data_IF_376503129871
#
_entry.id   IF_376503129871
#
_cell.length_a   1.000
_cell.length_b   1.000
_cell.length_c   1.000
_cell.angle_alpha   90.00
_cell.angle_beta   90.00
_cell.angle_gamma   90.00
#
_symmetry.space_group_name_H-M   'P 1'
#
loop_
_entity.id
_entity.type
_entity.pdbx_description
1 polymer ?
#
# COMPACT_ATOMS: atom_id res chain seq x y z
N UNK A 1 0.39 16.67 -20.91
CA UNK A 1 -0.92 16.26 -19.99
C UNK A 1 -0.78 15.30 -19.42
N UNK A 2 -0.90 15.62 -18.21
CA UNK A 2 -0.34 14.80 -17.03
C UNK A 2 -1.89 13.80 -16.77
N UNK A 3 -1.76 12.88 -16.43
CA UNK A 3 -2.45 12.01 -16.52
C UNK A 3 -3.80 11.98 -15.24
N UNK A 4 -3.27 13.26 -14.44
CA UNK A 4 -4.00 13.81 -13.38
C UNK A 4 -4.18 13.38 -11.91
N UNK A 5 -2.81 12.58 -11.62
CA UNK A 5 -1.76 12.62 -10.40
C UNK A 5 -0.88 13.66 -9.98
N UNK A 6 -1.44 13.49 -8.54
CA UNK A 6 -0.31 14.54 -7.74
C UNK A 6 0.29 13.87 -6.90
N UNK A 7 1.60 13.49 -7.24
CA UNK A 7 2.61 12.81 -6.84
C UNK A 7 2.15 11.17 -6.84
N UNK A 8 1.72 10.36 -6.37
CA UNK A 8 1.07 8.81 -6.39
C UNK A 8 -0.14 8.28 -6.20
N UNK A 9 -0.89 7.18 -6.63
CA UNK A 9 -2.01 6.90 -5.90
C UNK A 9 -2.41 6.61 -4.73
N UNK A 10 -1.16 6.70 -3.81
CA UNK A 10 -1.68 6.69 -2.41
C UNK A 10 -1.57 8.27 -1.81
N UNK A 11 -0.85 9.28 -2.18
CA UNK A 11 -1.02 10.22 -2.04
C UNK A 11 -2.44 11.78 -2.39
N UNK A 12 -3.16 10.64 -3.71
CA UNK A 12 -4.40 11.57 -4.22
C UNK A 12 -5.37 11.76 -3.13
N UNK A 13 -5.59 10.88 -2.25
CA UNK A 13 -6.86 11.38 -1.43
C UNK A 13 -6.26 12.70 -0.44
N UNK A 14 -4.80 13.09 0.25
CA UNK A 14 -4.69 14.29 0.75
C UNK A 14 -4.57 15.44 -0.11
N UNK A 15 -4.28 15.16 -1.10
CA UNK A 15 -3.17 15.86 -1.93
C UNK A 15 -5.06 16.86 -3.01
N UNK A 16 -6.50 15.68 -3.10
CA UNK A 16 -7.63 16.06 -3.21
C UNK A 16 -8.51 16.88 -2.12
N UNK A 17 -8.11 16.96 -0.85
CA UNK A 17 -8.46 17.28 -0.04
C UNK A 17 -7.74 18.73 0.56
N UNK A 18 -6.14 18.87 0.50
CA UNK A 18 -6.07 20.03 0.57
C UNK A 18 -6.47 21.15 -0.71
N UNK A 19 -6.51 20.43 -2.04
CA UNK A 19 -6.92 21.33 -3.29
C UNK A 19 -8.11 22.17 -2.97
N UNK A 20 -8.97 21.05 -2.26
CA UNK A 20 -10.02 21.87 -2.45
C UNK A 20 -10.52 22.93 -1.52
N UNK A 21 -9.72 23.34 -0.74
CA UNK A 21 -9.53 23.66 0.43
C UNK A 21 -8.99 25.12 -0.29
N UNK A 22 -7.55 25.10 -0.93
CA UNK A 22 -6.95 25.96 -1.30
C UNK A 22 -7.16 26.65 -2.95
N UNK A 23 -8.51 26.39 -3.36
CA UNK A 23 -8.93 27.50 -4.58
C UNK A 23 -8.50 28.38 -4.96
N UNK A 24 -7.97 29.18 -3.66
CA UNK A 24 -8.45 30.80 -4.10
C UNK A 24 -6.73 30.98 -4.57
N UNK A 25 -5.73 29.99 -4.38
CA UNK A 25 -4.30 30.16 -4.94
C UNK A 25 -3.32 29.34 -5.60
N UNK A 26 -4.40 28.90 -6.62
CA UNK A 26 -3.78 28.54 -8.17
C UNK A 26 -4.39 28.62 -9.02
N UNK A 27 -5.13 29.77 -9.23
CA UNK A 27 -5.27 30.45 -10.48
C UNK A 27 -4.20 31.38 -10.97
N UNK A 28 -3.88 31.35 -12.35
CA UNK A 28 -5.19 30.89 -13.05
C UNK A 28 -4.75 29.46 -13.86
N UNK A 29 -3.91 28.30 -13.14
CA UNK A 29 -3.92 27.36 -13.33
C UNK A 29 -5.08 26.30 -12.93
N UNK A 30 -6.33 26.02 -13.82
CA UNK A 30 -7.66 25.32 -13.71
C UNK A 30 -6.93 24.12 -13.29
N UNK A 31 -7.33 23.39 -12.21
CA UNK A 31 -7.22 21.93 -11.77
C UNK A 31 -8.21 21.59 -11.82
N UNK A 32 -8.28 19.88 -12.53
CA UNK A 32 -9.22 19.30 -13.21
C UNK A 32 -9.30 18.39 -11.84
N UNK A 33 -10.88 18.79 -10.81
CA UNK A 33 -10.39 17.49 -9.81
C UNK A 33 -11.59 16.52 -10.17
N UNK A 34 -12.36 16.76 -11.62
CA UNK A 34 -13.03 15.85 -12.23
C UNK A 34 -11.74 14.53 -12.24
N UNK A 35 -11.12 14.94 -13.14
CA UNK A 35 -9.56 13.82 -13.25
C UNK A 35 -9.27 13.46 -12.30
N UNK A 36 -9.11 13.95 -11.10
CA UNK A 36 -8.41 13.40 -10.32
C UNK A 36 -8.98 12.78 -9.28
N UNK A 37 -10.77 13.06 -9.06
CA UNK A 37 -11.53 12.12 -8.86
C UNK A 37 -11.74 10.49 -9.43
N UNK A 38 -11.19 10.80 -10.49
CA UNK A 38 -11.78 9.59 -11.51
C UNK A 38 -10.68 8.85 -11.79
N UNK A 39 -9.37 9.46 -11.35
CA UNK A 39 -8.14 8.54 -11.26
C UNK A 39 -8.13 7.55 -9.95
N UNK A 40 -8.28 8.44 -8.74
CA UNK A 40 -8.84 7.46 -7.74
C UNK A 40 -10.18 6.53 -7.31
N UNK A 41 -11.64 7.22 -7.76
CA UNK A 41 -12.19 5.94 -8.03
C UNK A 41 -12.45 4.95 -8.43
N UNK A 42 -11.30 4.79 -9.74
CA UNK A 42 -11.01 3.58 -10.82
C UNK A 42 -9.80 3.25 -10.17
N UNK A 43 -8.81 3.56 -8.96
CA UNK A 43 -8.08 2.26 -8.20
C UNK A 43 -8.64 1.23 -7.22
N UNK A 44 -8.30 -0.23 -7.39
CA UNK A 44 -8.14 -0.89 -6.25
C UNK A 44 -7.18 -0.89 -5.25
N UNK A 45 -8.28 -0.15 -3.98
CA UNK A 45 -7.57 -0.04 -2.95
C UNK A 45 -7.84 -1.43 -1.61
N UNK A 46 -6.87 -2.33 -1.54
CA UNK A 46 -6.68 -3.16 -1.01
C UNK A 46 -5.73 -2.94 0.25
N UNK A 47 -5.64 -1.76 0.28
CA UNK A 47 -4.74 -1.91 1.72
C UNK A 47 -5.69 -0.54 3.39
N UNK A 48 -6.26 -0.49 4.20
CA UNK A 48 -7.40 -0.24 4.27
C UNK A 48 -6.43 1.01 5.08
N UNK A 49 -5.46 1.51 5.38
CA UNK A 49 -4.94 2.87 5.41
C UNK A 49 -4.68 3.93 3.95
N UNK A 50 -5.18 3.16 3.23
CA UNK A 50 -4.99 3.82 1.90
C UNK A 50 -6.62 4.17 1.86
N UNK A 51 -7.56 3.51 1.80
CA UNK A 51 -8.99 2.96 1.71
C UNK A 51 -9.16 4.93 2.88
N UNK A 52 -8.68 4.68 3.96
CA UNK A 52 -8.60 5.54 4.96
C UNK A 52 -8.41 6.86 4.28
N UNK A 53 -7.26 7.39 3.95
CA UNK A 53 -7.04 8.28 3.32
C UNK A 53 -7.56 9.04 2.06
N UNK A 54 -8.45 8.31 1.43
CA UNK A 54 -8.97 8.42 -0.11
C UNK A 54 -10.54 8.59 0.42
N UNK A 55 -11.17 7.46 1.35
CA UNK A 55 -12.78 7.96 1.57
C UNK A 55 -12.94 9.27 2.12
N UNK A 56 -12.49 9.93 2.02
CA UNK A 56 -12.87 11.33 3.14
C UNK A 56 -13.75 11.94 1.85
N UNK A 57 -12.11 12.32 0.93
CA UNK A 57 -13.01 13.05 -0.17
C UNK A 57 -14.11 12.15 -1.33
N UNK A 58 -13.76 11.10 -1.31
CA UNK A 58 -14.71 10.62 -2.37
C UNK A 58 -16.41 10.59 -1.67
N UNK A 59 -16.65 10.98 -0.47
CA UNK A 59 -17.61 11.38 -0.02
C UNK A 59 -18.10 12.75 0.37
N UNK A 60 -17.04 13.71 -0.31
CA UNK A 60 -17.12 15.35 -0.34
C UNK A 60 -17.08 15.62 1.16
N UNK A 61 -15.92 15.13 2.04
CA UNK A 61 -15.02 15.81 3.21
C UNK A 61 -14.01 15.86 3.38
N UNK A 62 -13.32 16.61 4.21
CA UNK A 62 -11.81 16.44 4.61
C UNK A 62 -11.65 16.71 6.19
N UNK A 63 -10.66 16.45 6.68
CA UNK A 63 -10.26 16.50 7.80
C UNK A 63 -10.84 17.60 8.96
N UNK A 64 -11.26 18.98 7.91
CA UNK A 64 -11.78 19.99 8.48
C UNK A 64 -13.00 19.88 9.39
N UNK A 65 -13.94 18.87 8.64
CA UNK A 65 -15.14 18.58 9.15
C UNK A 65 -15.30 17.26 10.35
N UNK A 66 -14.50 17.17 11.01
CA UNK A 66 -14.25 16.38 11.86
C UNK A 66 -14.32 16.74 13.02
N UNK A 67 -14.14 18.11 13.21
CA UNK A 67 -14.86 18.90 15.00
C UNK A 67 -16.13 19.15 14.72
N UNK A 68 -16.65 18.98 13.25
CA UNK A 68 -18.25 19.72 13.15
C UNK A 68 -19.02 18.42 13.56
N UNK A 69 -18.72 17.49 13.66
CA UNK A 69 -19.53 16.28 13.68
C UNK A 69 -19.87 16.06 14.89
N UNK A 70 -21.32 16.42 15.33
CA UNK A 70 -22.15 15.80 16.20
C UNK A 70 -22.09 14.39 16.48
N UNK A 71 -21.76 13.70 17.37
CA UNK A 71 -21.79 12.28 17.43
C UNK A 71 -23.48 11.48 17.28
N UNK A 72 -24.66 12.48 17.18
CA UNK A 72 -25.98 12.11 17.28
C UNK A 72 -26.25 11.76 16.00
N UNK A 73 -25.58 11.45 15.02
CA UNK A 73 -26.08 10.83 13.13
C UNK A 73 -26.44 9.32 13.56
N UNK A 74 -25.87 8.65 14.85
CA UNK A 74 -26.15 7.59 15.52
C UNK A 74 -27.39 7.10 15.70
N UNK A 75 -28.91 8.36 15.83
CA UNK A 75 -29.87 8.34 15.94
C UNK A 75 -30.98 7.84 15.64
N UNK A 76 -30.64 7.29 14.16
CA UNK A 76 -31.63 7.32 13.00
C UNK A 76 -30.80 6.35 11.65
N UNK A 77 -29.80 5.90 11.66
CA UNK A 77 -29.49 4.64 10.67
C UNK A 77 -29.93 3.45 11.50
N UNK A 78 -30.99 3.02 10.97
CA UNK A 78 -31.65 1.65 10.73
C UNK A 78 -30.54 0.74 10.09
N UNK A 79 -30.47 -0.29 11.14
CA UNK A 79 -29.63 -1.32 10.39
C UNK A 79 -29.98 -2.43 9.06
N UNK A 80 -30.39 -1.24 7.74
CA UNK A 80 -31.18 -2.00 7.00
C UNK A 80 -30.20 -1.49 6.03
N UNK A 81 -29.21 -0.57 5.72
CA UNK A 81 -28.31 0.04 4.96
C UNK A 81 -26.98 -1.41 5.23
N UNK A 82 -27.44 -2.49 5.36
CA UNK A 82 -26.00 -3.61 5.39
C UNK A 82 -26.30 -3.54 3.40
N UNK A 83 -25.33 -2.94 2.76
CA UNK A 83 -24.37 -3.52 1.72
C UNK A 83 -25.23 -5.41 1.96
N UNK A 84 -25.68 -5.28 1.15
CA UNK A 84 -26.14 -7.03 0.71
C UNK A 84 -24.79 -7.73 0.58
N UNK A 85 -23.84 -8.31 1.85
CA UNK A 85 -22.81 -9.34 1.64
C UNK A 85 -23.25 -10.52 0.83
N UNK A 86 -23.00 -10.44 -0.59
CA UNK A 86 -23.37 -11.40 -1.33
C UNK A 86 -23.00 -12.88 -0.74
N UNK A 87 -23.62 -13.96 -0.61
CA UNK A 87 -24.00 -15.28 0.15
C UNK A 87 -22.43 -15.75 0.18
N UNK A 88 -21.85 -15.73 1.13
CA UNK A 88 -20.80 -17.09 0.82
C UNK A 88 -20.78 -18.39 0.73
N UNK A 89 -20.45 -18.87 -0.24
CA UNK A 89 -20.66 -20.50 -0.64
C UNK A 89 -20.83 -21.60 0.51
N UNK A 90 -21.66 -21.75 1.07
CA UNK A 90 -21.74 -22.77 2.26
C UNK A 90 -21.81 -23.88 1.54
N UNK A 91 -20.62 -24.75 1.99
CA UNK A 91 -20.26 -25.92 1.67
C UNK A 91 -21.38 -26.80 1.16
N UNK A 92 -22.07 -27.39 0.82
CA UNK A 92 -22.91 -28.60 0.19
C UNK A 92 -21.44 -29.61 -0.71
N UNK A 93 -20.99 -30.55 0.05
CA UNK A 93 -20.39 -31.39 -0.28
C UNK A 93 -20.38 -31.73 -1.71
N UNK A 94 -19.58 -31.15 -3.22
CA UNK A 94 -19.60 -32.03 -4.22
C UNK A 94 -18.27 -32.31 -4.30
N UNK A 95 -17.88 -33.05 -4.66
CA UNK A 95 -16.18 -33.36 -4.89
C UNK A 95 -15.86 -32.57 -6.31
N UNK A 96 -15.17 -31.36 -6.19
CA UNK A 96 -15.07 -30.37 -7.44
C UNK A 96 -13.00 -30.73 -7.68
N UNK A 97 -13.44 -31.02 -8.13
CA UNK A 97 -11.66 -31.46 -8.78
C UNK A 97 -10.80 -29.98 -9.04
N UNK A 98 -9.83 -29.88 -8.76
CA UNK A 98 -9.23 -28.86 -8.61
C UNK A 98 -9.14 -28.11 -10.16
N UNK A 99 -9.83 -27.29 -10.43
CA UNK A 99 -10.29 -26.37 -11.84
C UNK A 99 -9.27 -25.16 -12.00
N UNK A 100 -8.35 -25.21 -11.72
CA UNK A 100 -7.08 -24.75 -11.97
C UNK A 100 -6.24 -25.28 -11.92
N UNK A 101 -5.22 -25.30 -12.93
CA UNK A 101 -3.42 -25.96 -12.97
C UNK A 101 -2.84 -25.13 -11.97
N UNK A 102 -1.91 -26.27 -11.45
CA UNK A 102 -1.11 -25.59 -10.73
C UNK A 102 -0.22 -24.07 -11.25
N UNK A 103 -0.70 -23.20 -10.73
CA UNK A 103 0.42 -22.12 -11.28
C UNK A 103 1.82 -22.23 -10.91
N UNK A 104 2.79 -22.32 -12.28
CA UNK A 104 4.22 -22.73 -11.92
C UNK A 104 5.27 -21.29 -10.29
N UNK A 105 5.91 -21.84 -9.88
CA UNK A 105 6.38 -20.86 -9.23
C UNK A 105 7.40 -19.97 -9.71
N UNK A 106 7.58 -18.70 -9.07
CA UNK A 106 8.27 -17.62 -9.97
C UNK A 106 9.70 -17.95 -9.17
N UNK A 107 10.64 -17.38 -9.98
CA UNK A 107 12.28 -17.21 -9.34
C UNK A 107 12.22 -15.71 -9.45
N UNK A 108 12.75 -14.65 -8.14
CA UNK A 108 12.84 -13.56 -8.08
C UNK A 108 14.24 -13.29 -8.14
N UNK A 109 15.17 -12.56 -8.52
CA UNK A 109 16.80 -12.22 -8.24
C UNK A 109 16.19 -11.08 -7.35
N UNK A 110 16.67 -11.35 -5.86
CA UNK A 110 17.13 -10.86 -4.44
C UNK A 110 18.14 -9.87 -4.59
N UNK A 111 18.26 -8.87 -3.93
CA UNK A 111 19.38 -8.31 -4.08
C UNK A 111 19.02 -7.71 -3.16
N UNK A 112 20.74 -7.32 -1.87
CA UNK A 112 20.64 -6.05 -0.80
C UNK A 112 22.46 -5.26 -0.64
N UNK A 113 21.41 -3.96 -1.20
CA UNK A 113 23.38 -3.66 -0.86
C UNK A 113 22.88 -2.42 0.05
N UNK A 114 24.27 -2.02 0.58
CA UNK A 114 24.38 -0.45 1.14
C UNK A 114 25.75 0.09 0.82
N UNK A 115 25.43 1.67 0.24
CA UNK A 115 26.60 2.17 -0.34
C UNK A 115 26.69 3.24 0.58
N UNK A 116 25.99 3.44 1.92
CA UNK A 116 26.33 4.85 2.58
C UNK A 116 27.55 4.70 3.41
N UNK A 117 27.53 3.22 4.02
CA UNK A 117 28.95 3.39 5.26
C UNK A 117 28.98 2.12 5.09
N UNK A 118 30.27 1.32 5.19
CA UNK A 118 30.91 0.04 5.04
C UNK A 118 29.77 -1.40 4.05
N UNK A 119 30.03 -0.37 2.61
CA UNK A 119 29.54 -0.82 1.66
C UNK A 119 29.79 -2.75 1.58
N UNK A 120 28.45 -3.14 1.19
CA UNK A 120 27.99 -4.37 0.61
C UNK A 120 27.53 -4.25 -0.26
N UNK A 121 27.24 -5.65 -0.88
CA UNK A 121 25.89 -6.12 -1.69
C UNK A 121 26.22 -7.46 -1.79
N UNK A 122 24.70 -8.22 -1.54
CA UNK A 122 24.59 -9.95 -1.65
C UNK A 122 23.41 -9.93 -2.72
N UNK A 123 23.11 -11.13 -2.72
CA UNK A 123 22.27 -11.12 -4.10
C UNK A 123 22.02 -12.71 -4.11
N UNK A 124 20.75 -12.83 -3.96
CA UNK A 124 20.42 -14.73 -4.04
C UNK A 124 18.84 -14.57 -4.99
N UNK A 125 19.09 -15.61 -5.30
CA UNK A 125 17.58 -16.29 -6.84
C UNK A 125 16.88 -17.05 -5.71
N UNK A 126 15.70 -16.55 -5.48
CA UNK A 126 14.92 -17.46 -4.58
C UNK A 126 13.23 -17.84 -5.45
N UNK A 127 12.61 -18.86 -5.33
CA UNK A 127 12.16 -19.45 -5.89
C UNK A 127 10.20 -19.35 -4.84
N UNK A 128 9.54 -18.58 -5.12
CA UNK A 128 8.72 -18.69 -4.57
C UNK A 128 6.88 -18.59 -5.40
N UNK A 129 5.88 -19.21 -4.35
CA UNK A 129 4.95 -19.16 -5.26
C UNK A 129 4.47 -18.16 -5.84
N UNK A 130 3.45 -18.28 -7.25
CA UNK A 130 2.90 -16.85 -8.01
C UNK A 130 2.03 -16.28 -6.67
N UNK A 131 1.76 -15.02 -6.96
CA UNK A 131 0.99 -13.54 -6.65
C UNK A 131 1.90 -13.71 -4.69
N UNK A 132 3.50 -14.09 -4.82
CA UNK A 132 3.55 -13.75 -3.57
C UNK A 132 4.23 -12.33 -3.41
N UNK A 133 4.22 -11.95 -2.23
CA UNK A 133 4.56 -10.67 -1.91
C UNK A 133 6.38 -10.65 -1.85
N UNK A 134 6.99 -9.43 -1.56
CA UNK A 134 7.94 -9.37 -1.26
C UNK A 134 8.50 -9.30 -0.10
N UNK A 135 7.67 -9.38 0.89
CA UNK A 135 8.07 -9.95 2.37
C UNK A 135 8.54 -11.15 2.16
N UNK A 136 7.75 -12.20 1.80
CA UNK A 136 7.51 -13.20 1.29
C UNK A 136 9.19 -14.05 0.83
N UNK A 137 9.43 -12.81 -0.19
CA UNK A 137 11.13 -13.20 -1.17
C UNK A 137 12.10 -13.25 0.01
N UNK A 138 12.04 -11.97 1.10
CA UNK A 138 12.97 -12.05 1.78
C UNK A 138 12.74 -12.99 2.97
N UNK A 139 11.41 -13.60 3.17
CA UNK A 139 11.54 -14.55 4.57
C UNK A 139 12.41 -16.22 3.86
N UNK A 140 12.48 -16.56 2.63
CA UNK A 140 12.49 -17.48 1.91
C UNK A 140 14.36 -17.14 2.11
N UNK A 141 14.87 -16.10 1.61
CA UNK A 141 16.01 -15.74 1.49
C UNK A 141 16.47 -15.71 3.13
N UNK A 142 15.99 -15.10 3.77
CA UNK A 142 16.42 -15.08 5.30
C UNK A 142 16.63 -16.82 5.90
N UNK A 143 15.54 -17.81 5.45
CA UNK A 143 15.54 -18.92 5.63
C UNK A 143 16.94 -19.82 4.68
N UNK A 144 17.06 -19.36 3.58
CA UNK A 144 18.60 -19.59 2.88
C UNK A 144 20.22 -19.16 3.69
N UNK A 145 19.66 -18.06 3.93
CA UNK A 145 21.00 -17.57 3.87
C UNK A 145 21.32 -16.36 5.22
N UNK A 146 20.31 -17.00 6.65
CA UNK A 146 20.48 -16.70 7.46
C UNK A 146 21.12 -14.73 8.13
N UNK A 147 22.27 -15.51 7.77
CA UNK A 147 23.68 -14.29 8.42
C UNK A 147 23.69 -13.56 7.70
N UNK A 148 23.01 -13.84 6.09
CA UNK A 148 23.43 -12.32 5.10
C UNK A 148 22.16 -11.99 4.85
N UNK A 149 20.92 -12.35 5.29
CA UNK A 149 19.36 -12.11 4.64
C UNK A 149 18.59 -11.62 5.74
N UNK A 150 19.00 -11.49 6.93
CA UNK A 150 18.18 -11.30 8.56
C UNK A 150 17.88 -10.12 8.20
N UNK A 151 16.66 -9.87 8.30
CA UNK A 151 15.76 -8.47 8.67
C UNK A 151 14.65 -8.70 9.95
N UNK A 152 14.10 -7.42 10.00
CA UNK A 152 13.37 -7.15 11.16
C UNK A 152 12.46 -5.84 11.21
N UNK A 153 11.27 -6.54 10.88
CA UNK A 153 10.05 -5.43 10.78
C UNK A 153 9.28 -5.12 11.92
N UNK A 154 8.51 -3.64 12.03
CA UNK A 154 7.83 -3.29 12.88
C UNK A 154 6.84 -3.17 12.51
N UNK A 155 5.72 -3.29 13.00
CA UNK A 155 4.05 -3.04 12.45
C UNK A 155 3.57 -1.71 12.85
N UNK A 156 3.45 -0.91 11.50
CA UNK A 156 2.76 0.17 11.64
C UNK A 156 1.47 -0.12 10.86
N UNK A 157 0.37 1.40 10.51
CA UNK A 157 -0.76 1.20 10.14
C UNK A 157 -0.82 1.25 8.76
N UNK A 158 0.26 0.70 8.03
CA UNK A 158 0.44 0.64 6.21
C UNK A 158 1.12 -0.53 6.22
N UNK A 159 1.00 -1.65 7.50
CA UNK A 159 1.97 -2.92 7.66
C UNK A 159 3.16 -3.11 7.94
N UNK A 160 3.80 -3.85 7.92
CA UNK A 160 5.29 -4.40 8.18
C UNK A 160 6.48 -3.37 7.51
N UNK A 161 6.83 -2.66 8.36
CA UNK A 161 8.12 -1.67 7.77
C UNK A 161 9.28 -2.29 8.26
N UNK A 162 10.23 -2.81 7.56
CA UNK A 162 11.56 -2.87 7.54
C UNK A 162 12.43 -2.16 8.05
N UNK A 163 12.99 -2.40 9.47
CA UNK A 163 13.86 -1.20 10.36
C UNK A 163 15.25 -1.98 10.19
N UNK A 164 15.50 -3.13 9.77
CA UNK A 164 17.16 -3.38 9.45
C UNK A 164 17.23 -4.57 8.68
N UNK A 165 18.12 -4.82 7.78
CA UNK A 165 18.44 -5.96 6.83
C UNK A 165 20.06 -6.01 7.41
N UNK A 166 20.46 -7.37 7.48
CA UNK A 166 21.91 -7.59 7.59
C UNK A 166 22.67 -6.61 8.85
N UNK A 167 21.95 -6.67 9.60
CA UNK A 167 22.22 -6.27 11.55
C UNK A 167 22.02 -4.56 11.22
N UNK A 168 22.02 -4.48 9.81
CA UNK A 168 22.22 -2.44 9.75
C UNK A 168 20.71 -1.75 9.84
N UNK A 169 20.53 -1.36 11.15
CA UNK A 169 19.15 -0.29 10.94
C UNK A 169 19.03 0.46 10.25
N UNK A 170 17.86 1.26 9.97
CA UNK A 170 17.35 2.35 10.16
C UNK A 170 17.62 3.31 10.99
N UNK A 171 17.78 5.19 10.87
CA UNK A 171 17.95 5.53 11.73
C UNK A 171 17.35 7.03 11.39
N UNK A 172 16.14 7.52 12.42
CA UNK A 172 15.42 8.44 12.04
C UNK A 172 16.47 9.88 12.04
N UNK A 173 17.32 9.70 13.20
CA UNK A 173 18.20 11.33 13.20
C UNK A 173 19.00 11.19 12.50
N UNK A 174 19.66 10.18 11.54
CA UNK A 174 20.17 10.43 10.21
C UNK A 174 19.41 10.29 8.94
N UNK A 175 18.25 10.26 9.14
CA UNK A 175 17.21 9.92 8.44
C UNK A 175 17.93 8.66 7.17
N UNK A 176 18.54 7.87 7.50
CA UNK A 176 18.63 6.56 6.76
C UNK A 176 17.34 5.87 7.01
N UNK A 177 17.28 4.81 5.75
CA UNK A 177 15.83 3.61 5.79
C UNK A 177 16.57 3.02 4.99
N UNK A 178 15.69 1.37 5.06
CA UNK A 178 15.55 0.60 3.78
C UNK A 178 14.53 1.01 2.57
N UNK A 179 15.63 0.89 1.37
CA UNK A 179 13.89 1.44 0.23
C UNK A 179 14.42 0.53 -0.65
N UNK A 180 13.49 0.18 -0.85
CA UNK A 180 13.12 -1.22 -2.05
C UNK A 180 12.86 -0.64 -3.66
N UNK A 181 13.42 -1.68 -4.25
CA UNK A 181 13.02 -1.32 -5.70
C UNK A 181 12.76 -2.72 -6.37
N UNK A 182 12.37 -2.40 -7.89
CA UNK A 182 11.75 -3.26 -8.66
C UNK A 182 12.97 -3.10 -9.90
N UNK A 183 14.03 -3.66 -10.27
CA UNK A 183 14.77 -3.37 -10.50
C UNK A 183 15.78 -1.64 -10.39
N UNK A 184 14.83 -0.91 -10.84
CA UNK A 184 15.54 0.56 -10.79
C UNK A 184 14.04 1.04 -10.56
N UNK A 185 13.01 1.11 -10.34
CA UNK A 185 11.56 1.67 -10.07
C UNK A 185 11.58 1.74 -8.59
N UNK A 186 11.68 3.02 -7.55
CA UNK A 186 10.88 2.61 -6.50
C UNK A 186 9.90 1.88 -6.03
N UNK A 187 9.76 0.97 -5.55
CA UNK A 187 8.39 0.60 -5.07
C UNK A 187 7.35 1.60 -4.19
N UNK A 188 6.32 1.44 -4.33
CA UNK A 188 4.55 2.25 -3.94
C UNK A 188 4.35 1.41 -2.85
N UNK A 189 4.68 0.44 -2.74
CA UNK A 189 3.53 -0.64 -1.56
C UNK A 189 4.97 -1.34 -1.10
N UNK A 190 4.63 -1.69 0.07
CA UNK A 190 5.56 -2.45 1.59
C UNK A 190 5.21 -3.87 1.07
#
# INVERSE_FOLDING_TARGET
SGNGTIGGIYSMGLALQALEISSEFYAPRQWNSTQACSVVYNHDYQQPMAIAQVLPPLVGKSYLNAGRWGCAATNGMSLSQQLLLSPMPGTIGVPTLPLSPPTAPITVQFSITNTLKNYFHYSISVCVPDNSTLLQVMEVARNEKPDIFCFKTKQESWGPYVTSIHGLHGNKTKRTYWQFFSCWTPLQEG
#
